data_IF_669003190431
#
_entry.id   IF_669003190431
#
_cell.length_a   1.000
_cell.length_b   1.000
_cell.length_c   1.000
_cell.angle_alpha   90.00
_cell.angle_beta   90.00
_cell.angle_gamma   90.00
#
_symmetry.space_group_name_H-M   'P 1'
#
loop_
_entity.id
_entity.type
_entity.pdbx_description
1 polymer ?
#
# COMPACT_ATOMS: atom_id res chain seq x y z
N UNK A 1 13.20 -6.82 25.20
CA UNK A 1 13.66 -5.88 24.48
C UNK A 1 12.94 -5.08 23.66
N UNK A 2 13.06 -3.84 24.12
CA UNK A 2 11.66 -2.99 23.21
C UNK A 2 12.12 -2.58 21.80
N UNK A 3 13.56 -2.74 21.46
CA UNK A 3 13.28 -2.13 20.05
C UNK A 3 13.24 -3.27 19.43
N UNK A 4 13.41 -4.74 19.42
CA UNK A 4 12.86 -5.84 18.82
C UNK A 4 11.45 -5.88 18.53
N UNK A 5 10.54 -5.47 19.58
CA UNK A 5 9.32 -5.42 19.42
C UNK A 5 8.69 -4.62 18.84
N UNK A 6 9.53 -3.17 18.63
CA UNK A 6 8.81 -2.26 17.81
C UNK A 6 9.38 -2.01 16.47
N UNK A 7 10.37 -2.95 16.30
CA UNK A 7 10.76 -2.98 14.80
C UNK A 7 9.71 -3.84 14.41
N UNK A 8 9.02 -4.90 14.72
CA UNK A 8 8.70 -5.90 14.55
C UNK A 8 7.36 -5.20 14.51
N UNK A 9 6.59 -4.11 15.05
CA UNK A 9 5.23 -3.34 14.96
C UNK A 9 5.60 -2.16 13.51
N UNK A 10 6.71 -2.34 13.05
CA UNK A 10 7.01 -1.27 12.16
C UNK A 10 6.44 -1.90 10.49
N UNK A 11 6.52 -3.08 10.42
CA UNK A 11 6.16 -4.03 9.09
C UNK A 11 4.96 -5.40 9.78
N UNK A 12 4.52 -5.68 8.41
CA UNK A 12 3.84 -6.98 8.75
C UNK A 12 4.16 -7.88 7.30
N UNK A 13 4.60 -8.87 7.77
CA UNK A 13 4.74 -9.64 6.79
C UNK A 13 3.50 -10.83 6.40
N UNK A 14 2.90 -10.77 4.92
CA UNK A 14 1.80 -11.22 4.44
C UNK A 14 2.19 -12.99 4.41
N UNK A 15 1.91 -13.25 5.01
CA UNK A 15 1.95 -15.29 5.28
C UNK A 15 1.08 -16.07 3.84
N UNK A 16 0.05 -15.07 3.56
CA UNK A 16 -0.27 -15.96 2.28
C UNK A 16 0.62 -15.19 0.86
N UNK A 17 1.10 -14.20 0.57
CA UNK A 17 1.88 -13.76 -0.20
C UNK A 17 3.51 -13.80 -0.30
N UNK A 18 4.09 -13.81 0.94
CA UNK A 18 5.26 -13.25 1.49
C UNK A 18 6.04 -11.66 1.51
N UNK A 19 4.82 -11.07 0.72
CA UNK A 19 5.21 -9.86 1.11
C UNK A 19 5.57 -9.01 2.32
N UNK A 20 6.28 -8.20 2.52
CA UNK A 20 6.54 -7.50 3.28
C UNK A 20 6.06 -6.22 3.35
N UNK A 21 4.79 -5.44 4.37
CA UNK A 21 4.20 -4.30 3.99
C UNK A 21 4.56 -3.00 4.91
N UNK A 22 4.58 -2.20 4.62
CA UNK A 22 4.49 -1.07 6.07
C UNK A 22 3.55 -0.86 6.71
N UNK A 23 3.76 -0.64 7.94
CA UNK A 23 2.07 -0.71 8.58
C UNK A 23 1.22 0.85 8.86
N UNK A 24 2.83 1.34 8.91
CA UNK A 24 1.72 3.07 9.16
C UNK A 24 1.96 3.44 7.61
N UNK A 25 1.15 3.88 7.21
CA UNK A 25 0.63 4.95 5.82
C UNK A 25 1.55 6.55 6.28
N UNK A 26 2.03 6.78 5.66
CA UNK A 26 2.78 8.27 5.81
C UNK A 26 1.73 8.70 5.44
N UNK A 27 0.52 8.94 4.73
CA UNK A 27 -0.68 9.71 4.76
C UNK A 27 -0.68 9.83 2.97
N UNK A 28 -1.17 11.11 3.25
CA UNK A 28 -1.71 11.22 1.48
C UNK A 28 -0.15 11.75 0.67
N UNK A 29 -0.12 11.40 -0.97
CA UNK A 29 0.90 12.27 -1.82
C UNK A 29 0.71 12.05 -3.24
N UNK A 30 1.02 12.88 -4.18
CA UNK A 30 0.57 12.79 -5.23
C UNK A 30 1.68 11.40 -6.08
N UNK A 31 1.36 10.76 -7.00
CA UNK A 31 1.56 9.65 -7.28
C UNK A 31 3.24 9.67 -7.64
N UNK A 32 4.08 11.04 -8.22
CA UNK A 32 5.20 11.19 -8.46
C UNK A 32 6.09 10.77 -6.97
N UNK A 33 5.66 12.09 -5.75
CA UNK A 33 5.92 12.02 -4.57
C UNK A 33 5.92 10.44 -3.71
N UNK A 34 4.86 9.36 -4.28
CA UNK A 34 5.09 8.10 -3.42
C UNK A 34 6.01 7.61 -4.19
N UNK A 35 6.41 7.49 -5.03
CA UNK A 35 7.48 6.70 -5.62
C UNK A 35 8.79 7.19 -5.42
N UNK A 36 8.97 8.90 -5.43
CA UNK A 36 10.25 8.83 -4.61
C UNK A 36 10.10 8.86 -2.93
N UNK A 37 9.10 8.66 -2.16
CA UNK A 37 9.41 8.90 -0.81
C UNK A 37 9.42 6.66 -1.02
N UNK A 38 9.32 6.08 -1.86
CA UNK A 38 9.74 4.68 -1.46
C UNK A 38 11.06 4.43 -1.68
N UNK A 39 11.23 5.29 -3.12
CA UNK A 39 13.19 4.58 -3.26
C UNK A 39 13.67 5.23 -2.11
N UNK A 40 13.43 6.18 -1.34
CA UNK A 40 14.08 6.89 -0.48
C UNK A 40 13.61 6.01 1.21
N UNK A 41 12.54 5.40 1.05
CA UNK A 41 12.44 4.64 2.42
C UNK A 41 13.41 3.56 3.45
N UNK A 42 13.78 3.93 4.58
CA UNK A 42 14.27 2.76 5.23
C UNK A 42 13.61 2.69 6.02
N UNK A 43 13.17 1.20 6.74
CA UNK A 43 12.43 0.70 7.39
C UNK A 43 12.40 -0.46 7.68
N UNK A 44 12.47 -0.76 9.16
CA UNK A 44 13.25 -2.22 9.75
C UNK A 44 14.34 -2.57 9.22
N UNK A 45 15.22 -0.96 9.08
CA UNK A 45 16.73 -1.88 8.26
C UNK A 45 16.84 -2.25 6.77
N UNK A 46 16.06 -2.25 6.18
CA UNK A 46 15.91 -2.81 5.08
C UNK A 46 15.39 -1.05 3.80
N UNK A 47 15.75 -1.39 2.84
CA UNK A 47 16.08 0.61 1.56
C UNK A 47 15.55 -0.54 0.51
N UNK A 48 15.13 -1.28 0.70
CA UNK A 48 13.98 -2.34 -1.43
C UNK A 48 12.81 -2.06 -0.74
N UNK A 49 12.21 -0.68 -0.66
CA UNK A 49 10.26 -0.89 -0.33
C UNK A 49 10.12 -0.12 -1.81
N UNK A 50 8.78 -0.25 -2.14
CA UNK A 50 8.13 0.39 -3.47
C UNK A 50 7.28 0.49 -3.16
N UNK A 51 6.42 1.26 -4.28
CA UNK A 51 5.00 1.28 -4.14
C UNK A 51 4.23 -0.12 -4.57
N UNK A 52 3.31 -0.93 -4.44
CA UNK A 52 2.97 -2.33 -4.67
C UNK A 52 2.19 -1.87 -5.55
N UNK A 53 2.26 -2.90 -6.30
CA UNK A 53 1.49 -3.23 -7.45
C UNK A 53 0.01 -3.68 -7.74
N UNK A 54 -0.67 -3.34 -8.38
CA UNK A 54 -1.95 -3.38 -8.34
C UNK A 54 -2.73 -4.73 -7.92
N UNK A 55 -2.12 -5.69 -8.80
CA UNK A 55 -2.55 -7.13 -7.94
C UNK A 55 -1.93 -7.18 -5.79
N UNK A 56 -0.63 -6.56 -5.90
CA UNK A 56 -0.69 -6.87 -4.87
C UNK A 56 -1.61 -6.07 -3.62
N UNK A 57 -2.05 -4.73 -4.27
CA UNK A 57 -2.87 -4.26 -3.39
C UNK A 57 -4.29 -5.64 -3.50
N UNK A 58 -4.16 -5.45 -4.52
CA UNK A 58 -5.68 -6.46 -4.65
C UNK A 58 -5.35 -7.96 -3.60
N UNK A 59 -4.40 -7.93 -3.88
CA UNK A 59 -4.24 -9.33 -2.67
C UNK A 59 -4.46 -8.93 -1.07
N UNK A 60 -4.77 -7.99 -1.08
CA UNK A 60 -5.36 -7.79 0.69
C UNK A 60 -6.96 -7.42 0.89
N UNK A 61 -7.21 -8.26 -0.38
CA UNK A 61 -9.41 -7.32 -0.69
C UNK A 61 -9.51 -9.05 -0.12
N UNK A 62 -10.91 -8.78 0.54
CA UNK A 62 -11.64 -9.78 0.81
C UNK A 62 -13.13 -9.18 0.73
N UNK A 63 -13.55 -9.63 -0.65
CA UNK A 63 -14.84 -8.91 -0.66
C UNK A 63 -15.91 -9.25 0.05
N UNK A 64 -16.43 -10.39 1.15
CA UNK A 64 -17.01 -11.05 2.13
C UNK A 64 -16.97 -9.70 3.29
N UNK A 65 -16.20 -9.21 3.29
CA UNK A 65 -15.91 -8.44 4.95
C UNK A 65 -16.62 -6.89 4.00
N UNK A 66 -16.48 -5.85 5.02
CA UNK A 66 -17.59 -4.47 4.56
C UNK A 66 -16.54 -3.49 5.54
N UNK A 67 -15.74 -2.53 5.21
CA UNK A 67 -15.37 -1.51 6.04
C UNK A 67 -13.94 -1.72 7.15
N UNK A 68 -13.31 -2.18 6.31
CA UNK A 68 -12.49 -2.44 5.25
C UNK A 68 -13.12 -3.68 4.82
N UNK A 69 -12.76 -3.43 3.56
CA UNK A 69 -13.22 -4.90 2.24
C UNK A 69 -11.45 -5.60 2.35
N UNK A 70 -11.20 -5.71 3.76
CA UNK A 70 -9.94 -6.41 3.80
C UNK A 70 -9.60 -7.93 4.59
N UNK A 71 -8.79 -8.48 3.89
CA UNK A 71 -9.01 -9.74 4.84
C UNK A 71 -8.69 -9.68 6.51
N UNK A 72 -9.24 -10.62 7.26
CA UNK A 72 -9.06 -10.79 8.17
C UNK A 72 -7.33 -10.14 9.13
N UNK A 73 -6.29 -11.12 8.50
CA UNK A 73 -5.19 -10.83 8.93
C UNK A 73 -4.58 -10.20 9.03
N UNK A 74 -4.98 -9.10 8.22
CA UNK A 74 -4.28 -7.56 7.70
C UNK A 74 -4.67 -6.69 8.63
N UNK A 75 -3.42 -6.26 9.33
CA UNK A 75 -3.13 -5.34 10.35
C UNK A 75 -3.36 -4.06 10.44
N UNK A 76 -3.62 -3.46 8.98
CA UNK A 76 -3.95 -1.90 8.87
C UNK A 76 -5.39 -1.24 9.16
N UNK A 77 -6.56 -1.68 8.97
CA UNK A 77 -7.51 -1.32 9.37
C UNK A 77 -7.88 -0.36 9.38
N UNK A 78 -6.96 0.40 8.13
CA UNK A 78 -7.10 1.40 7.16
C UNK A 78 -8.71 1.18 6.20
N UNK A 79 -9.17 2.32 5.93
CA UNK A 79 -10.30 2.72 4.55
C UNK A 79 -9.44 3.76 3.95
N UNK A 80 -9.81 3.62 2.91
CA UNK A 80 -9.58 4.69 1.83
C UNK A 80 -8.61 4.50 0.41
N UNK A 81 -7.98 5.20 -0.14
CA UNK A 81 -7.69 4.95 -1.45
C UNK A 81 -5.91 5.03 -1.64
N UNK A 82 -5.36 3.77 -2.14
CA UNK A 82 -4.15 3.57 -2.30
C UNK A 82 -3.49 4.09 -3.55
N UNK A 83 -2.73 4.80 -3.69
CA UNK A 83 -1.77 4.39 -5.00
C UNK A 83 -1.21 2.85 -5.35
N UNK A 84 -1.40 2.56 -6.59
CA UNK A 84 -0.79 1.52 -6.60
C UNK A 84 0.83 1.86 -7.54
N UNK A 85 1.39 1.17 -7.87
CA UNK A 85 2.38 1.32 -9.06
C UNK A 85 2.58 1.27 -10.77
N UNK A 86 1.10 0.59 -10.50
CA UNK A 86 0.68 0.26 -11.85
C UNK A 86 0.13 1.57 -12.54
N UNK A 87 0.73 2.01 -13.56
CA UNK A 87 -0.01 3.15 -14.59
C UNK A 87 -0.88 2.69 -15.55
N UNK A 88 -2.41 3.66 -15.96
CA UNK A 88 -3.36 3.49 -16.45
C UNK A 88 -2.65 3.40 -17.69
N UNK A 89 -3.02 2.27 -18.56
CA UNK A 89 -2.23 2.32 -19.92
C UNK A 89 -2.65 2.72 -20.87
N UNK A 90 -4.00 3.37 -20.91
CA UNK A 90 -4.65 4.12 -21.75
C UNK A 90 -4.24 5.28 -21.12
N UNK A 91 -4.69 6.05 -20.15
CA UNK A 91 -4.15 7.18 -19.82
C UNK A 91 -2.74 7.22 -18.98
N UNK A 92 -1.53 7.43 -19.81
CA UNK A 92 -0.58 7.18 -18.95
C UNK A 92 -0.17 8.54 -17.90
N UNK A 93 -1.00 9.64 -17.68
CA UNK A 93 -1.05 10.67 -16.55
C UNK A 93 -1.88 9.80 -15.15
N UNK A 94 -2.66 8.96 -15.30
CA UNK A 94 -3.48 8.26 -14.35
C UNK A 94 -2.32 6.66 -14.04
N UNK A 95 -2.62 6.64 -13.06
CA UNK A 95 -2.16 5.44 -12.13
C UNK A 95 -3.54 4.61 -11.24
N UNK A 96 -3.05 3.32 -11.43
CA UNK A 96 -4.41 2.64 -10.67
C UNK A 96 -4.39 2.95 -9.34
N UNK A 97 -5.29 2.40 -8.64
CA UNK A 97 -5.36 2.64 -7.26
C UNK A 97 -6.31 1.67 -6.70
N UNK A 98 -6.27 1.16 -5.18
CA UNK A 98 -7.44 0.58 -4.84
C UNK A 98 -8.11 1.39 -3.50
N UNK A 99 -9.68 1.47 -3.32
CA UNK A 99 -10.11 1.61 -2.49
C UNK A 99 -10.79 0.99 -1.25
N UNK A 100 -9.99 0.69 -0.09
CA UNK A 100 -10.77 -0.29 0.87
C UNK A 100 -11.77 -0.30 1.10
N UNK A 101 -12.58 1.27 0.88
CA UNK A 101 -14.27 1.07 1.34
C UNK A 101 -14.76 0.38 0.68
N UNK A 102 -14.96 0.21 -0.39
CA UNK A 102 -15.65 -0.84 -1.09
C UNK A 102 -15.18 -1.55 -2.24
N UNK A 103 -13.87 -1.93 -1.98
CA UNK A 103 -13.08 -3.20 -2.55
C UNK A 103 -13.26 -2.71 -4.01
N UNK A 104 -13.22 -0.79 -4.72
CA UNK A 104 -12.92 -0.37 -6.14
C UNK A 104 -11.35 -0.25 -6.39
N UNK A 105 -11.19 -1.06 -7.72
CA UNK A 105 -10.03 -0.71 -8.55
C UNK A 105 -10.57 0.56 -9.66
N UNK A 106 -10.06 1.83 -9.18
CA UNK A 106 -9.93 2.94 -9.80
C UNK A 106 -9.12 3.26 -10.69
N UNK A 107 -8.53 4.57 -11.45
CA UNK A 107 -7.80 5.06 -12.38
C UNK A 107 -7.93 6.83 -11.91
N UNK A 108 -7.32 7.46 -11.21
CA UNK A 108 -6.99 8.87 -11.33
C UNK A 108 -5.35 9.26 -11.80
N UNK A 109 -5.98 10.64 -12.17
CA UNK A 109 -4.89 11.48 -12.32
C UNK A 109 -3.58 11.42 -11.35
N UNK A 110 -2.27 11.09 -11.45
CA UNK A 110 -1.41 11.03 -11.33
C UNK A 110 -0.96 12.61 -10.00
N UNK A 111 -1.41 13.59 -10.38
CA UNK A 111 -1.72 14.80 -9.65
C UNK A 111 -2.15 15.20 -8.88
N UNK A 112 -3.64 14.05 -8.52
CA UNK A 112 -4.06 14.16 -7.20
C UNK A 112 -3.55 13.47 -5.95
N UNK A 113 -3.82 13.78 -5.04
CA UNK A 113 -3.16 12.68 -3.67
C UNK A 113 -4.01 11.97 -3.27
N UNK A 114 -3.44 10.66 -2.67
CA UNK A 114 -3.89 9.40 -2.37
C UNK A 114 -2.87 9.14 -1.29
N UNK A 115 -3.37 8.34 -0.68
CA UNK A 115 -2.57 7.34 0.50
C UNK A 115 -1.61 6.43 -0.19
N UNK A 116 -0.58 6.24 0.59
CA UNK A 116 0.69 5.65 0.18
C UNK A 116 0.79 4.03 1.11
N UNK A 117 1.20 2.79 0.95
CA UNK A 117 1.96 2.15 1.61
C UNK A 117 2.54 1.35 0.92
N UNK A 118 3.96 1.06 1.74
CA UNK A 118 5.15 0.21 0.27
C UNK A 118 4.97 -0.73 1.05
N UNK A 119 5.87 -1.84 0.37
CA UNK A 119 5.78 -3.10 0.16
C UNK A 119 7.31 -3.38 -0.55
N UNK A 120 7.83 -4.49 0.03
CA UNK A 120 9.01 -4.98 -0.45
C UNK A 120 9.07 -6.84 -0.32
N UNK A 121 9.57 -7.26 -1.91
CA UNK A 121 9.70 -8.54 -1.79
C UNK A 121 9.54 -9.39 -2.97
#
# INVERSE_FOLDING_TARGET
MVSSAKETAMTWTDPKTGLEWQRESPGVMTWNEAQAYARHLSLAGKHDWRLPALAELESLLDRTRYRPVMREEVPFGDEGSYWSSTTFAVHTHSAWMVMFDGAYLLSYSKSNSYSVRCVRG
#
